data_IF_979252025681
#
_entry.id   IF_979252025681
#
_cell.length_a   1.000
_cell.length_b   1.000
_cell.length_c   1.000
_cell.angle_alpha   90.00
_cell.angle_beta   90.00
_cell.angle_gamma   90.00
#
_symmetry.space_group_name_H-M   'P 1'
#
loop_
_entity.id
_entity.type
_entity.pdbx_description
1 polymer ?
#
# COMPACT_ATOMS: atom_id res chain seq x y z
N UNK A 1 16.45 6.08 -33.81
CA UNK A 1 17.01 4.36 -33.40
C UNK A 1 16.34 4.14 -32.08
N UNK A 2 15.37 3.61 -31.67
CA UNK A 2 15.09 3.25 -30.43
C UNK A 2 16.27 2.32 -29.75
N UNK A 3 16.39 2.13 -28.49
CA UNK A 3 17.55 1.34 -28.06
C UNK A 3 17.56 -0.23 -28.79
N UNK A 4 16.41 -0.74 -28.12
CA UNK A 4 15.98 -1.96 -28.45
C UNK A 4 15.85 -2.18 -29.79
N UNK A 5 16.05 -1.27 -30.99
CA UNK A 5 16.49 -1.84 -32.45
C UNK A 5 18.05 -1.38 -32.94
N UNK A 6 18.81 -1.01 -31.67
CA UNK A 6 20.92 -0.91 -31.48
C UNK A 6 20.73 -1.75 -31.10
N UNK A 7 20.11 -3.01 -30.06
CA UNK A 7 20.65 -3.75 -29.78
C UNK A 7 19.97 -4.85 -30.19
N UNK A 8 18.93 -5.07 -31.21
CA UNK A 8 18.96 -6.18 -32.24
C UNK A 8 19.64 -6.32 -33.52
N UNK A 9 20.61 -5.19 -33.35
CA UNK A 9 21.78 -5.26 -34.46
C UNK A 9 22.88 -5.40 -34.19
N UNK A 10 22.74 -5.92 -32.85
CA UNK A 10 24.17 -6.49 -31.96
C UNK A 10 25.35 -4.88 -31.86
N UNK A 11 24.49 -3.77 -31.42
CA UNK A 11 24.90 -2.15 -31.41
C UNK A 11 24.84 -2.11 -29.19
N UNK A 12 26.02 -1.82 -28.65
CA UNK A 12 25.87 -1.16 -27.08
C UNK A 12 25.13 0.52 -27.30
N UNK A 13 24.44 0.63 -26.52
CA UNK A 13 23.31 1.83 -26.45
C UNK A 13 23.88 2.63 -25.31
N UNK A 14 24.77 3.45 -25.75
CA UNK A 14 25.54 3.99 -24.32
C UNK A 14 25.33 5.64 -24.40
N UNK A 15 24.50 6.18 -23.25
CA UNK A 15 24.08 7.22 -23.04
C UNK A 15 22.73 7.56 -22.26
N UNK A 16 22.32 8.26 -21.36
CA UNK A 16 21.47 8.59 -21.05
C UNK A 16 20.05 8.32 -21.42
N UNK A 17 20.37 8.44 -22.83
CA UNK A 17 18.65 9.32 -24.04
C UNK A 17 18.34 7.67 -24.19
N UNK A 18 19.05 6.63 -24.34
CA UNK A 18 18.59 5.58 -24.92
C UNK A 18 17.69 4.73 -24.07
N UNK A 19 17.30 4.78 -22.64
CA UNK A 19 16.34 4.20 -22.34
C UNK A 19 15.24 4.98 -21.91
N UNK A 20 15.27 6.37 -22.19
CA UNK A 20 14.24 6.91 -22.26
C UNK A 20 13.13 6.72 -22.97
N UNK A 21 11.60 6.29 -22.40
CA UNK A 21 10.44 5.75 -23.41
C UNK A 21 9.56 7.31 -23.18
N UNK A 22 9.62 7.71 -23.68
CA UNK A 22 8.63 9.29 -23.24
C UNK A 22 7.04 8.82 -23.42
N UNK A 23 6.65 8.10 -24.13
CA UNK A 23 5.21 7.76 -24.43
C UNK A 23 4.44 7.08 -22.74
N UNK A 24 5.22 5.71 -22.34
CA UNK A 24 5.01 5.54 -21.37
C UNK A 24 5.05 6.49 -20.19
N UNK A 25 6.30 7.37 -19.70
CA UNK A 25 6.44 8.58 -18.92
C UNK A 25 4.80 9.15 -18.70
N UNK A 26 4.47 9.95 -20.10
CA UNK A 26 3.81 10.59 -20.13
C UNK A 26 2.50 9.83 -19.98
N UNK A 27 2.13 9.07 -20.19
CA UNK A 27 1.05 8.17 -20.39
C UNK A 27 0.71 8.25 -18.50
N UNK A 28 1.86 7.48 -18.11
CA UNK A 28 1.61 7.41 -16.38
C UNK A 28 2.04 8.68 -15.15
N UNK A 29 1.92 9.93 -16.25
CA UNK A 29 1.69 11.03 -15.44
C UNK A 29 -0.06 11.76 -15.95
N UNK A 30 -0.54 10.83 -17.34
CA UNK A 30 -2.01 11.19 -17.06
C UNK A 30 -2.85 9.92 -16.61
N UNK A 31 -2.41 8.99 -16.70
CA UNK A 31 -3.03 8.03 -15.26
C UNK A 31 -3.33 8.42 -13.96
N UNK A 32 -1.97 9.62 -13.26
CA UNK A 32 -2.06 9.61 -11.82
C UNK A 32 -2.55 10.80 -11.97
N UNK A 33 -3.13 11.70 -12.57
CA UNK A 33 -4.00 12.91 -12.68
C UNK A 33 -5.08 12.84 -13.37
N UNK A 34 -5.65 11.81 -14.08
CA UNK A 34 -6.43 11.01 -14.27
C UNK A 34 -7.54 10.22 -13.64
N UNK A 35 -6.72 9.54 -12.36
CA UNK A 35 -6.77 9.28 -11.17
C UNK A 35 -7.70 9.99 -10.18
N UNK A 36 -6.47 10.70 -9.47
CA UNK A 36 -7.16 11.88 -8.88
C UNK A 36 -7.94 12.76 -9.34
N UNK A 37 -8.39 13.33 -10.41
CA UNK A 37 -9.08 14.51 -10.82
C UNK A 37 -10.65 13.35 -11.17
N UNK A 38 -10.54 12.47 -11.26
CA UNK A 38 -11.99 11.20 -11.31
C UNK A 38 -11.93 11.03 -9.39
N UNK A 39 -11.23 10.89 -8.28
CA UNK A 39 -11.87 10.64 -7.00
C UNK A 39 -11.96 11.68 -6.47
N UNK A 40 -11.78 12.77 -7.16
CA UNK A 40 -11.80 14.16 -6.60
C UNK A 40 -12.99 14.49 -6.78
N UNK A 41 -13.33 14.40 -8.62
CA UNK A 41 -14.40 14.54 -8.45
C UNK A 41 -16.27 13.82 -8.33
N UNK A 42 -15.72 12.37 -7.85
CA UNK A 42 -16.40 11.28 -7.08
C UNK A 42 -16.72 11.91 -6.03
N UNK A 43 -15.74 11.83 -5.34
CA UNK A 43 -16.19 12.56 -3.81
C UNK A 43 -16.38 13.93 -3.59
N UNK A 44 -16.56 15.06 -4.32
CA UNK A 44 -17.04 16.02 -4.82
C UNK A 44 -18.53 16.07 -5.14
N UNK A 45 -18.89 14.82 -5.73
CA UNK A 45 -20.54 14.27 -6.08
C UNK A 45 -21.00 14.12 -4.70
N UNK A 46 -20.70 13.88 -3.34
CA UNK A 46 -20.99 13.98 -2.08
C UNK A 46 -21.95 14.95 -1.78
N UNK A 47 -21.57 16.00 -2.61
CA UNK A 47 -22.00 17.63 -2.29
C UNK A 47 -23.24 18.14 -3.31
N UNK A 48 -23.29 17.47 -4.44
CA UNK A 48 -24.21 17.65 -5.73
C UNK A 48 -25.65 17.50 -5.31
N UNK A 49 -26.91 18.02 -5.64
CA UNK A 49 -27.77 18.33 -5.60
C UNK A 49 -28.80 16.81 -6.70
N UNK A 50 -27.83 16.42 -7.65
CA UNK A 50 -28.56 15.17 -8.04
C UNK A 50 -28.07 13.95 -7.88
N UNK A 51 -29.02 13.24 -7.63
CA UNK A 51 -29.69 12.46 -7.16
C UNK A 51 -29.67 12.06 -5.86
N UNK A 52 -30.48 11.16 -4.99
CA UNK A 52 -30.87 10.42 -3.72
C UNK A 52 -29.80 10.37 -2.62
N UNK A 53 -29.38 10.74 -1.68
CA UNK A 53 -28.47 10.69 -0.74
C UNK A 53 -27.83 9.56 -0.17
N UNK A 54 -28.47 8.24 -0.47
CA UNK A 54 -27.81 6.99 -0.03
C UNK A 54 -26.63 6.51 -1.04
N UNK A 55 -27.69 7.03 -2.66
CA UNK A 55 -26.40 6.61 -3.87
C UNK A 55 -25.49 7.48 -4.03
N UNK A 56 -25.41 8.95 -3.72
CA UNK A 56 -24.39 10.13 -3.37
C UNK A 56 -23.30 9.66 -2.67
N UNK A 57 -23.75 9.20 -0.92
CA UNK A 57 -23.14 8.64 0.24
C UNK A 57 -22.08 7.74 -0.88
N UNK A 58 -22.49 6.45 -1.40
CA UNK A 58 -21.93 5.35 -1.32
C UNK A 58 -21.37 5.51 -2.71
N UNK A 59 -21.28 6.01 -3.97
CA UNK A 59 -20.74 6.41 -4.81
C UNK A 59 -19.49 6.92 -4.61
N UNK A 60 -19.48 8.06 -3.43
CA UNK A 60 -18.19 9.11 -3.38
C UNK A 60 -17.55 8.18 -1.89
N UNK A 61 -17.76 7.26 -1.28
CA UNK A 61 -17.07 6.08 -0.48
C UNK A 61 -16.11 5.16 -1.59
N UNK A 62 -16.58 4.55 -2.14
CA UNK A 62 -15.94 3.76 -2.94
C UNK A 62 -15.46 4.84 -4.36
N UNK A 63 -15.36 5.87 -4.78
CA UNK A 63 -14.78 6.84 -5.33
C UNK A 63 -13.34 6.63 -5.83
N UNK A 64 -12.77 6.44 -5.10
CA UNK A 64 -11.16 6.09 -4.92
C UNK A 64 -10.84 4.79 -5.79
N UNK A 65 -11.55 3.99 -5.11
CA UNK A 65 -11.58 2.25 -6.00
C UNK A 65 -11.90 2.31 -7.16
N UNK A 66 -13.57 3.23 -7.58
CA UNK A 66 -13.64 3.41 -8.46
C UNK A 66 -13.04 3.96 -10.02
N UNK A 67 -12.16 5.13 -9.37
CA UNK A 67 -11.20 6.01 -10.36
C UNK A 67 -10.12 4.95 -10.62
N UNK A 68 -9.40 4.17 -9.67
CA UNK A 68 -8.35 3.06 -10.17
C UNK A 68 -9.34 2.19 -11.05
N UNK A 69 -10.14 1.74 -10.77
CA UNK A 69 -10.52 0.15 -11.73
C UNK A 69 -10.82 1.26 -13.27
N UNK A 70 -11.01 2.19 -13.99
CA UNK A 70 -11.77 3.02 -14.72
C UNK A 70 -10.19 3.00 -15.27
N UNK A 71 -9.10 4.17 -14.38
CA UNK A 71 -7.96 4.47 -15.10
C UNK A 71 -7.11 3.26 -15.52
N UNK A 72 -7.29 2.11 -14.84
CA UNK A 72 -6.48 0.52 -14.99
C UNK A 72 -7.35 -0.06 -16.74
N UNK A 73 -8.35 0.36 -16.54
CA UNK A 73 -9.03 -0.29 -17.43
C UNK A 73 -8.81 0.69 -18.68
N UNK A 74 -8.46 2.06 -19.15
CA UNK A 74 -8.45 2.51 -19.84
C UNK A 74 -6.84 2.47 -20.43
N UNK A 75 -5.82 1.98 -18.82
CA UNK A 75 -4.56 1.30 -19.13
C UNK A 75 -4.07 0.26 -20.41
N UNK A 76 -5.40 -0.55 -20.08
CA UNK A 76 -5.34 -1.82 -20.42
C UNK A 76 -5.71 -1.44 -22.30
N UNK A 77 -6.85 -0.66 -22.53
CA UNK A 77 -7.04 -0.33 -24.15
C UNK A 77 -5.99 0.25 -24.69
N UNK A 78 -5.22 1.59 -23.99
CA UNK A 78 -4.28 1.91 -25.05
C UNK A 78 -2.89 0.92 -25.19
N UNK A 79 -2.85 -0.38 -24.25
CA UNK A 79 -1.73 -1.05 -25.09
C UNK A 79 -0.60 -0.82 -24.58
N UNK A 80 -0.21 0.16 -23.74
CA UNK A 80 1.15 0.83 -23.53
C UNK A 80 1.64 0.17 -21.90
N UNK A 81 3.05 -0.34 -22.36
CA UNK A 81 3.48 -1.32 -21.28
C UNK A 81 4.22 -0.11 -19.83
N UNK A 82 3.29 0.24 -19.35
CA UNK A 82 3.32 1.02 -17.89
C UNK A 82 3.90 -0.11 -16.81
N UNK A 83 5.08 0.63 -15.94
CA UNK A 83 5.24 0.01 -14.52
C UNK A 83 4.15 -0.60 -13.86
N UNK A 84 3.76 -1.81 -14.00
CA UNK A 84 2.89 -2.11 -13.09
C UNK A 84 3.20 -2.97 -11.78
N UNK A 85 2.60 -2.71 -10.77
CA UNK A 85 2.85 -3.56 -9.10
C UNK A 85 3.14 -4.75 -9.39
N UNK A 86 4.11 -4.76 -8.86
CA UNK A 86 5.06 -6.53 -8.78
C UNK A 86 4.72 -7.09 -7.84
N UNK A 87 3.91 -8.07 -7.72
CA UNK A 87 3.60 -8.94 -7.02
C UNK A 87 4.21 -10.56 -7.11
N UNK A 88 5.21 -10.83 -5.92
CA UNK A 88 5.92 -11.71 -5.83
C UNK A 88 5.04 -13.10 -5.97
N UNK A 89 5.42 -14.11 -7.30
CA UNK A 89 4.67 -15.00 -6.79
C UNK A 89 4.81 -16.59 -5.69
N UNK A 90 6.08 -15.99 -4.92
CA UNK A 90 6.30 -17.20 -4.05
C UNK A 90 6.46 -16.28 -2.92
N UNK A 91 6.17 -16.79 -1.57
CA UNK A 91 6.37 -16.46 -0.45
C UNK A 91 7.82 -16.55 0.06
N UNK A 92 8.96 -15.95 -0.63
CA UNK A 92 10.11 -16.41 -0.19
C UNK A 92 11.38 -15.19 0.51
N UNK A 93 11.69 -15.07 1.51
CA UNK A 93 12.67 -14.32 2.60
C UNK A 93 13.17 -13.05 0.78
N UNK A 94 13.42 -12.26 1.26
CA UNK A 94 14.25 -11.23 0.10
C UNK A 94 15.73 -11.92 0.16
N UNK A 95 16.15 -12.53 0.98
CA UNK A 95 17.49 -12.92 0.96
C UNK A 95 17.40 -14.39 0.65
N UNK A 96 18.47 -15.33 0.06
CA UNK A 96 18.60 -16.72 0.09
C UNK A 96 18.74 -17.35 1.53
N UNK A 97 17.99 -17.08 2.30
CA UNK A 97 18.54 -17.11 3.62
C UNK A 97 17.64 -18.02 4.24
N UNK A 98 17.23 -19.00 5.37
CA UNK A 98 16.06 -19.37 6.40
C UNK A 98 15.41 -18.36 6.84
N UNK A 99 14.20 -18.53 7.16
CA UNK A 99 13.42 -17.99 7.84
C UNK A 99 13.40 -17.74 9.17
N UNK A 100 13.91 -18.16 9.99
CA UNK A 100 14.67 -18.00 11.75
C UNK A 100 16.66 -17.16 11.32
N UNK A 101 16.08 -16.20 11.79
CA UNK A 101 17.53 -15.45 12.10
C UNK A 101 18.51 -16.09 12.86
N UNK A 102 19.87 -16.63 12.38
CA UNK A 102 20.84 -17.08 13.18
C UNK A 102 21.38 -16.23 14.22
N UNK A 103 21.52 -16.16 15.46
CA UNK A 103 21.64 -15.46 16.33
C UNK A 103 23.42 -15.60 16.81
N UNK A 104 23.89 -16.76 16.78
CA UNK A 104 24.81 -17.35 16.85
C UNK A 104 25.90 -17.23 16.46
N UNK A 105 25.57 -16.72 14.60
CA UNK A 105 27.04 -16.58 13.71
C UNK A 105 27.60 -15.26 13.70
N UNK A 106 26.53 -14.16 14.69
CA UNK A 106 27.02 -12.79 15.01
C UNK A 106 27.97 -12.18 15.90
N UNK A 107 29.26 -11.71 15.93
CA UNK A 107 30.01 -11.11 17.11
C UNK A 107 29.48 -10.46 17.98
N UNK A 108 30.02 -10.55 18.97
CA UNK A 108 29.43 -10.04 20.19
C UNK A 108 29.53 -8.40 20.20
N UNK A 109 30.84 -7.99 19.46
CA UNK A 109 30.51 -6.50 19.64
C UNK A 109 29.69 -5.94 18.72
N UNK A 110 29.07 -6.72 17.63
CA UNK A 110 28.48 -5.88 16.64
C UNK A 110 26.46 -5.52 17.75
N UNK A 111 26.86 -7.33 18.70
CA UNK A 111 25.23 -7.08 19.42
C UNK A 111 25.19 -5.77 20.63
N UNK A 112 26.38 -5.38 21.16
CA UNK A 112 26.43 -4.61 22.01
C UNK A 112 26.46 -2.69 21.10
N UNK A 113 26.83 -2.91 19.91
CA UNK A 113 26.85 -1.77 19.05
C UNK A 113 25.13 -1.64 19.11
N UNK A 114 24.39 -2.76 18.43
CA UNK A 114 23.23 -3.14 17.95
C UNK A 114 21.98 -2.82 19.24
N UNK A 115 22.73 -2.36 20.46
CA UNK A 115 21.76 -1.84 21.12
C UNK A 115 21.44 -0.88 21.43
N UNK A 116 22.14 0.82 20.66
CA UNK A 116 22.07 1.78 20.84
C UNK A 116 21.27 2.04 19.47
N UNK A 117 21.16 1.73 18.09
CA UNK A 117 20.00 1.89 17.24
C UNK A 117 18.77 1.11 18.22
N UNK A 118 18.90 0.11 18.48
CA UNK A 118 17.79 -0.69 19.08
C UNK A 118 16.98 0.47 19.99
N UNK A 119 17.86 0.99 20.99
CA UNK A 119 16.71 2.03 21.46
C UNK A 119 15.75 3.59 20.75
N UNK A 120 16.94 3.71 20.18
CA UNK A 120 16.04 4.83 19.44
C UNK A 120 15.02 4.27 18.01
N UNK A 121 15.11 2.96 17.58
CA UNK A 121 14.18 2.06 17.35
C UNK A 121 12.89 2.10 19.02
N UNK A 122 13.00 1.46 19.35
CA UNK A 122 11.89 1.28 20.54
C UNK A 122 11.47 3.05 21.15
N UNK A 123 12.14 3.68 20.87
CA UNK A 123 11.83 5.13 21.27
C UNK A 123 10.54 5.75 19.88
N UNK A 124 10.98 5.42 18.71
CA UNK A 124 10.20 5.45 17.59
C UNK A 124 8.68 4.94 17.82
N UNK A 125 9.10 3.13 17.61
CA UNK A 125 7.76 2.76 18.25
C UNK A 125 7.20 3.14 18.95
N UNK A 126 7.00 3.69 20.29
CA UNK A 126 6.76 4.01 21.26
C UNK A 126 5.64 5.43 20.83
N UNK A 127 6.46 5.92 20.19
CA UNK A 127 6.17 7.74 20.09
C UNK A 127 4.70 7.83 18.87
N UNK A 128 5.00 6.74 18.04
CA UNK A 128 4.60 6.47 16.66
C UNK A 128 3.40 5.90 17.37
N UNK A 129 2.94 5.02 18.53
CA UNK A 129 2.13 4.69 19.32
C UNK A 129 1.37 5.06 19.69
N UNK A 130 2.01 6.01 21.10
CA UNK A 130 1.33 6.80 21.14
C UNK A 130 0.18 8.37 20.84
N UNK A 131 1.10 8.72 19.78
CA UNK A 131 0.59 9.56 18.87
C UNK A 131 -0.85 9.03 18.00
N UNK A 132 -0.51 7.87 17.63
CA UNK A 132 -1.66 7.39 16.78
C UNK A 132 -2.78 7.09 17.90
N UNK A 133 -2.56 6.46 18.88
CA UNK A 133 -3.73 6.16 19.99
C UNK A 133 -4.05 7.40 20.10
N UNK A 134 -3.65 8.48 20.62
CA UNK A 134 -4.42 9.85 21.17
C UNK A 134 -5.19 10.42 19.90
N UNK A 135 -4.68 10.40 18.61
CA UNK A 135 -5.75 10.62 18.16
C UNK A 135 -6.60 9.93 17.34
N UNK A 136 -6.97 8.64 17.69
CA UNK A 136 -7.82 7.73 17.40
C UNK A 136 -9.28 8.25 18.64
N UNK A 137 -8.15 8.00 19.56
CA UNK A 137 -9.19 8.07 20.71
C UNK A 137 -9.47 9.72 21.18
N UNK A 138 -9.04 10.43 20.31
CA UNK A 138 -9.82 11.82 20.96
C UNK A 138 -11.53 12.03 20.61
N UNK A 139 -11.60 12.70 21.89
CA UNK A 139 -13.17 13.05 22.05
C UNK A 139 -14.15 13.22 21.39
N UNK A 140 -13.59 14.16 20.05
CA UNK A 140 -14.67 14.07 19.10
C UNK A 140 -15.14 13.02 18.31
N UNK A 141 -14.13 12.03 18.39
CA UNK A 141 -14.92 10.67 17.62
C UNK A 141 -15.54 9.68 18.03
N UNK A 142 -15.68 10.57 20.06
CA UNK A 142 -17.11 10.21 20.37
C UNK A 142 -17.48 8.43 20.55
N UNK A 143 -15.86 7.97 20.99
CA UNK A 143 -16.21 6.01 20.93
C UNK A 143 -16.47 5.97 22.44
N UNK A 144 -17.23 4.51 22.19
CA UNK A 144 -17.90 4.12 23.69
C UNK A 144 -17.30 2.88 24.18
N UNK A 145 -16.31 2.24 23.23
CA UNK A 145 -15.21 1.15 24.79
C UNK A 145 -14.33 2.21 24.44
N UNK A 146 -13.79 1.90 25.96
CA UNK A 146 -12.83 2.43 26.90
C UNK A 146 -11.57 2.42 26.08
N UNK A 147 -10.29 3.60 26.53
CA UNK A 147 -9.10 3.63 26.04
C UNK A 147 -8.29 2.18 26.56
N UNK A 148 -7.14 1.71 25.64
CA UNK A 148 -6.23 0.44 25.31
C UNK A 148 -4.82 0.63 25.36
N UNK A 149 -4.34 2.04 25.42
CA UNK A 149 -2.86 2.21 25.35
C UNK A 149 -1.87 1.37 25.70
N UNK A 150 -1.87 0.90 27.09
CA UNK A 150 -1.35 -0.33 27.71
C UNK A 150 -0.77 -1.45 26.99
N UNK A 151 -2.29 -2.34 26.95
CA UNK A 151 -2.61 -3.75 25.84
C UNK A 151 -1.78 -2.94 24.70
N UNK A 152 -2.16 -2.11 23.95
CA UNK A 152 -1.87 -1.92 22.25
C UNK A 152 -0.30 -1.62 22.29
N UNK A 153 0.65 -0.99 23.10
CA UNK A 153 2.20 -1.71 23.38
C UNK A 153 2.24 -2.47 23.56
N UNK A 154 1.64 -3.34 24.38
CA UNK A 154 2.17 -4.72 24.66
C UNK A 154 1.92 -5.67 23.23
N UNK A 155 1.09 -5.70 22.26
CA UNK A 155 1.00 -5.86 21.54
C UNK A 155 1.91 -5.81 20.23
N UNK A 156 2.33 -5.05 20.43
CA UNK A 156 3.23 -4.04 19.02
C UNK A 156 5.04 -4.53 19.72
N UNK A 157 4.93 -4.70 20.91
CA UNK A 157 6.61 -5.57 21.76
C UNK A 157 6.37 -6.94 21.10
N UNK A 158 5.14 -7.65 21.32
CA UNK A 158 5.22 -8.54 21.13
C UNK A 158 5.68 -9.00 19.79
N UNK A 159 4.51 -8.52 19.13
CA UNK A 159 4.67 -8.73 17.24
C UNK A 159 6.19 -8.02 16.98
N UNK A 160 6.85 -7.31 17.14
CA UNK A 160 8.02 -6.83 17.26
C UNK A 160 9.21 -7.67 17.34
N UNK A 161 8.88 -8.49 18.62
CA UNK A 161 10.24 -9.82 19.19
C UNK A 161 9.82 -11.13 18.44
N UNK A 162 8.47 -10.52 17.53
CA UNK A 162 8.28 -11.74 16.66
C UNK A 162 8.73 -11.95 15.38
N UNK A 163 8.89 -10.69 14.50
CA UNK A 163 9.37 -10.15 13.59
C UNK A 163 10.99 -10.34 13.52
N UNK A 164 11.79 -10.01 15.01
CA UNK A 164 13.05 -10.03 14.93
C UNK A 164 13.62 -11.49 14.66
N UNK A 165 12.83 -12.76 15.80
CA UNK A 165 12.96 -13.96 15.20
C UNK A 165 13.28 -14.30 13.87
N UNK A 166 12.12 -13.94 13.02
CA UNK A 166 11.86 -14.32 11.66
C UNK A 166 12.74 -13.14 10.59
N UNK A 167 13.21 -12.46 11.39
CA UNK A 167 14.01 -11.02 10.57
C UNK A 167 13.29 -10.23 9.53
N UNK A 168 11.45 -10.00 9.94
CA UNK A 168 11.18 -9.55 8.69
C UNK A 168 11.00 -8.16 9.45
N UNK A 169 10.73 -6.85 8.21
CA UNK A 169 11.31 -5.77 9.02
C UNK A 169 9.59 -5.73 9.96
N UNK A 170 9.88 -4.67 10.70
CA UNK A 170 9.12 -4.61 12.02
C UNK A 170 8.07 -3.42 11.75
N UNK A 171 7.39 -3.59 12.62
CA UNK A 171 5.65 -3.11 11.77
C UNK A 171 5.32 -1.90 12.99
N UNK A 172 4.98 -0.55 12.52
CA UNK A 172 4.58 0.81 13.02
C UNK A 172 3.22 1.46 12.59
N UNK A 173 2.86 1.94 13.43
CA UNK A 173 1.06 2.24 13.66
C UNK A 173 1.19 2.76 12.16
N UNK A 174 0.11 2.57 11.65
CA UNK A 174 -0.02 3.67 10.61
C UNK A 174 -1.17 4.64 10.91
N UNK A 175 -0.60 5.74 11.13
CA UNK A 175 -1.62 7.10 11.30
C UNK A 175 -2.84 7.63 10.34
N UNK A 176 -2.18 7.94 9.16
CA UNK A 176 -3.25 7.98 8.42
C UNK A 176 -4.33 7.16 7.84
N UNK A 177 -3.93 5.66 7.85
CA UNK A 177 -4.64 4.83 7.15
C UNK A 177 -5.97 3.94 8.64
N UNK A 178 -5.34 4.57 9.75
CA UNK A 178 -6.33 4.38 10.95
C UNK A 178 -7.19 5.11 11.48
N UNK A 179 -6.86 6.77 11.12
CA UNK A 179 -7.82 8.04 10.85
C UNK A 179 -8.87 7.59 8.91
N UNK A 180 -8.41 7.03 8.14
CA UNK A 180 -9.30 7.04 7.38
C UNK A 180 -10.21 6.00 7.45
N UNK A 181 -9.66 4.80 8.42
CA UNK A 181 -10.40 3.57 8.71
C UNK A 181 -11.66 3.92 10.02
N UNK A 182 -11.12 5.13 10.70
CA UNK A 182 -12.18 5.56 11.43
C UNK A 182 -13.44 6.28 10.38
N UNK A 183 -12.94 7.01 9.94
CA UNK A 183 -13.54 7.80 9.17
C UNK A 183 -14.41 7.55 8.39
N UNK A 184 -14.68 6.14 7.78
CA UNK A 184 -15.36 5.33 6.82
C UNK A 184 -16.19 4.89 7.53
N UNK A 185 -15.99 4.11 8.96
CA UNK A 185 -17.07 3.93 10.07
C UNK A 185 -17.87 5.07 10.61
N UNK A 186 -17.95 6.35 10.57
CA UNK A 186 -18.49 7.26 10.93
C UNK A 186 -19.95 7.59 10.48
N UNK A 187 -20.62 7.80 11.73
CA UNK A 187 -22.03 7.53 11.67
C UNK A 187 -22.67 8.73 12.01
N UNK A 188 -23.67 8.91 10.68
CA UNK A 188 -24.44 10.23 10.87
C UNK A 188 -25.63 10.68 11.01
N UNK A 189 -26.34 11.43 11.74
CA UNK A 189 -28.57 11.13 11.52
C UNK A 189 -28.72 10.85 10.12
N UNK A 190 -29.73 10.59 10.46
CA UNK A 190 -30.37 10.41 9.14
C UNK A 190 -31.93 11.29 9.35
N UNK A 191 -32.11 11.50 10.56
CA UNK A 191 -32.84 12.44 10.44
C UNK A 191 -33.40 13.95 11.38
N UNK A 192 -32.62 14.57 10.22
CA UNK A 192 -32.49 16.05 10.15
C UNK A 192 -33.61 16.58 9.84
N UNK A 193 -34.67 17.49 10.42
CA UNK A 193 -35.88 17.89 9.58
C UNK A 193 -35.33 18.81 8.71
N UNK A 194 -35.94 19.70 7.48
CA UNK A 194 -35.66 19.84 6.69
C UNK A 194 -34.71 21.17 7.05
N UNK A 195 -33.66 21.32 6.81
CA UNK A 195 -32.72 22.61 7.32
C UNK A 195 -31.63 22.19 8.03
N UNK A 196 -31.94 20.86 8.93
CA UNK A 196 -30.89 20.97 10.00
C UNK A 196 -29.51 20.24 9.76
N UNK A 197 -28.31 20.66 10.27
CA UNK A 197 -27.21 20.03 9.95
C UNK A 197 -26.70 18.59 10.62
N UNK A 198 -26.84 17.90 9.93
CA UNK A 198 -26.51 16.48 10.48
C UNK A 198 -25.53 16.11 11.44
N UNK A 199 -26.08 15.39 12.50
CA UNK A 199 -25.26 15.55 13.91
C UNK A 199 -24.63 14.56 13.51
N UNK A 200 -23.42 14.21 14.67
CA UNK A 200 -22.44 13.39 14.11
C UNK A 200 -22.86 12.65 15.70
N UNK A 201 -23.45 11.39 15.43
CA UNK A 201 -23.81 10.12 16.70
C UNK A 201 -22.31 9.60 17.07
N UNK A 202 -21.26 9.78 16.35
CA UNK A 202 -20.35 8.30 16.64
C UNK A 202 -19.77 7.47 15.49
N UNK A 203 -18.89 6.32 15.69
CA UNK A 203 -18.23 5.92 15.37
C UNK A 203 -18.63 3.68 15.53
N UNK A 204 -18.88 3.23 14.36
CA UNK A 204 -19.41 1.96 14.95
C UNK A 204 -17.86 1.29 14.97
N UNK A 205 -17.57 0.79 16.07
CA UNK A 205 -16.27 -0.01 16.30
C UNK A 205 -16.44 -1.48 15.94
N UNK A 206 -16.17 -2.07 14.90
CA UNK A 206 -16.41 -3.33 14.67
C UNK A 206 -14.50 -3.75 14.28
N UNK A 207 -14.21 -4.76 14.88
CA UNK A 207 -13.22 -5.69 14.34
C UNK A 207 -12.76 -6.92 13.27
N UNK A 208 -14.02 -6.88 12.48
CA UNK A 208 -13.93 -8.19 11.47
C UNK A 208 -13.42 -7.04 10.44
N UNK A 209 -13.73 -5.64 10.39
CA UNK A 209 -13.61 -5.07 9.04
C UNK A 209 -11.52 -5.32 8.64
N UNK A 210 -11.05 -4.70 10.02
CA UNK A 210 -9.55 -4.57 10.14
C UNK A 210 -9.28 -5.96 9.75
N UNK A 211 -9.53 -7.09 10.41
CA UNK A 211 -9.28 -8.81 10.20
C UNK A 211 -9.45 -9.27 8.65
N UNK A 212 -10.50 -8.72 8.14
CA UNK A 212 -10.80 -9.22 6.76
C UNK A 212 -10.05 -8.27 5.67
N UNK A 213 -9.81 -7.39 6.05
CA UNK A 213 -8.66 -6.43 4.94
C UNK A 213 -7.43 -7.19 5.09
N UNK A 214 -6.66 -7.36 6.03
CA UNK A 214 -5.63 -8.20 6.22
C UNK A 214 -5.63 -9.30 6.23
N UNK A 215 -6.92 -10.11 6.09
CA UNK A 215 -6.63 -11.58 5.47
C UNK A 215 -6.68 -11.44 4.00
N UNK A 216 -7.35 -10.45 3.46
CA UNK A 216 -6.97 -10.68 1.89
C UNK A 216 -5.87 -9.82 1.18
N UNK A 217 -5.21 -9.13 1.98
CA UNK A 217 -3.72 -8.91 1.56
C UNK A 217 -2.83 -10.47 1.66
N UNK A 218 -3.34 -10.60 2.61
CA UNK A 218 -2.33 -11.94 2.47
C UNK A 218 -3.18 -13.64 1.64
N UNK A 219 -4.53 -12.93 1.65
CA UNK A 219 -4.79 -13.92 -0.14
C UNK A 219 -4.28 -13.23 -1.14
N UNK A 220 -3.98 -11.94 -1.46
CA UNK A 220 -3.67 -11.18 -2.63
C UNK A 220 -2.58 -11.99 -3.22
N UNK A 221 -1.45 -12.40 -2.14
CA UNK A 221 -0.83 -13.16 -2.90
C UNK A 221 -0.43 -14.50 -3.58
N UNK A 222 -1.77 -15.23 -3.17
CA UNK A 222 -2.26 -16.35 -3.48
C UNK A 222 -2.98 -16.16 -4.95
N UNK A 223 -3.70 -15.29 -4.89
CA UNK A 223 -4.75 -14.73 -5.91
C UNK A 223 -3.56 -14.33 -7.45
N UNK A 224 -3.09 -13.87 -6.93
CA UNK A 224 -1.46 -13.43 -7.78
C UNK A 224 -0.79 -14.77 -8.72
N UNK A 225 -1.02 -15.64 -8.15
CA UNK A 225 -1.18 -17.22 -8.70
C UNK A 225 -1.47 -17.50 -9.69
N UNK A 226 -3.10 -17.21 -8.90
CA UNK A 226 -4.26 -18.13 -9.98
C UNK A 226 -4.47 -17.02 -11.25
N UNK A 227 -4.53 -15.93 -11.12
CA UNK A 227 -4.28 -15.01 -12.20
C UNK A 227 -3.67 -15.21 -13.43
N UNK A 228 -1.91 -15.23 -12.65
CA UNK A 228 -1.28 -15.25 -13.98
C UNK A 228 -1.09 -16.72 -14.85
N UNK A 229 -1.47 -17.68 -13.67
CA UNK A 229 -2.13 -19.11 -14.28
C UNK A 229 -2.61 -19.44 -15.27
N UNK A 230 -3.57 -18.16 -15.37
CA UNK A 230 -4.83 -18.46 -16.43
C UNK A 230 -4.61 -17.64 -17.59
N UNK A 231 -4.12 -16.73 -17.06
CA UNK A 231 -3.73 -15.57 -18.59
C UNK A 231 -3.07 -15.87 -19.50
N UNK A 232 -3.28 -16.10 -21.10
CA UNK A 232 -2.68 -16.13 -21.95
C UNK A 232 -1.30 -16.30 -22.36
N UNK A 233 -0.42 -17.42 -23.17
CA UNK A 233 0.91 -16.85 -23.23
C UNK A 233 1.45 -15.61 -23.38
N UNK A 234 0.81 -14.74 -24.21
CA UNK A 234 0.98 -13.89 -24.69
C UNK A 234 1.43 -12.59 -23.87
N UNK A 235 0.26 -12.52 -23.40
CA UNK A 235 0.18 -11.71 -21.87
C UNK A 235 1.57 -12.03 -21.19
N UNK A 236 1.33 -13.08 -20.81
CA UNK A 236 2.48 -13.88 -19.45
C UNK A 236 4.06 -13.60 -19.81
N UNK A 237 4.07 -13.60 -21.40
CA UNK A 237 5.57 -13.36 -21.82
C UNK A 237 6.07 -11.93 -21.44
N UNK A 238 5.36 -10.99 -22.18
CA UNK A 238 5.82 -9.21 -21.56
C UNK A 238 5.59 -9.11 -20.41
N UNK A 239 5.16 -9.80 -19.72
CA UNK A 239 5.31 -9.68 -17.85
C UNK A 239 6.68 -10.33 -17.34
N UNK A 240 6.94 -11.55 -18.05
CA UNK A 240 8.17 -12.22 -17.57
C UNK A 240 9.68 -12.17 -18.29
N UNK A 241 9.07 -11.68 -19.79
CA UNK A 241 10.60 -10.64 -20.02
C UNK A 241 11.05 -9.37 -19.43
N UNK A 242 10.64 -8.95 -18.22
CA UNK A 242 10.90 -7.53 -17.47
C UNK A 242 11.39 -8.16 -16.26
N UNK A 243 10.77 -9.44 -15.90
CA UNK A 243 10.94 -10.01 -14.58
C UNK A 243 12.51 -10.34 -14.01
N UNK A 244 13.63 -11.08 -15.55
CA UNK A 244 14.82 -11.11 -15.82
C UNK A 244 15.75 -9.82 -15.50
N UNK A 245 15.25 -8.67 -16.20
CA UNK A 245 16.40 -7.56 -16.48
C UNK A 245 16.70 -6.68 -15.59
N UNK A 246 15.97 -6.22 -14.21
CA UNK A 246 15.64 -5.27 -13.30
C UNK A 246 16.52 -5.56 -12.18
N UNK A 247 16.92 -7.05 -12.39
CA UNK A 247 18.19 -7.16 -10.62
C UNK A 247 19.59 -6.94 -11.62
N UNK A 248 19.65 -7.31 -13.05
CA UNK A 248 20.98 -6.67 -13.47
C UNK A 248 21.40 -5.45 -13.38
N UNK A 249 20.26 -4.46 -13.69
CA UNK A 249 20.44 -3.62 -13.47
C UNK A 249 21.04 -2.84 -12.14
N UNK A 250 20.16 -2.87 -11.01
CA UNK A 250 21.01 -2.72 -9.62
C UNK A 250 21.93 -3.63 -9.38
N UNK A 251 23.03 -4.61 -9.73
CA UNK A 251 23.76 -5.02 -9.52
C UNK A 251 24.75 -4.42 -9.50
N UNK A 252 25.24 -4.24 -11.32
CA UNK A 252 25.79 -3.00 -11.89
C UNK A 252 26.16 -1.95 -10.98
N UNK A 253 25.03 -1.26 -10.04
CA UNK A 253 25.22 0.50 -9.22
C UNK A 253 25.92 -0.01 -8.19
N UNK A 254 26.14 -0.74 -7.86
CA UNK A 254 26.65 -1.45 -6.11
C UNK A 254 28.45 -2.03 -6.10
N UNK A 255 28.67 -2.12 -7.74
CA UNK A 255 29.91 -2.41 -7.81
C UNK A 255 30.85 -1.19 -8.52
N UNK A 256 30.93 -0.16 -8.56
CA UNK A 256 31.43 1.06 -8.96
C UNK A 256 31.14 2.06 -7.81
#
# INVERSE_FOLDING_TARGET
MAAEECEARGGEAVGLQCHFKPDVYMLSVLLTFGTFALAWGLNNFRHSRFFGSTFRNALSDFGVVIAIVVMTMFSLTVGLDVPSLHVPQQFRPTLDRPWIVDISSVPLVVAFIACLPAAFYTILIVMDQQITAVIINRKDNMLRKGEGYHLDLLCIAVLVLICSFLGLPFYVAATVLSVMHVNSLRVYSESSAPGEIPRFLGVNEQRLTAIFAHSLIGLSVFLTRVIKGKLPSSTAKTIQGKVGTNYEIYVHISET
#
